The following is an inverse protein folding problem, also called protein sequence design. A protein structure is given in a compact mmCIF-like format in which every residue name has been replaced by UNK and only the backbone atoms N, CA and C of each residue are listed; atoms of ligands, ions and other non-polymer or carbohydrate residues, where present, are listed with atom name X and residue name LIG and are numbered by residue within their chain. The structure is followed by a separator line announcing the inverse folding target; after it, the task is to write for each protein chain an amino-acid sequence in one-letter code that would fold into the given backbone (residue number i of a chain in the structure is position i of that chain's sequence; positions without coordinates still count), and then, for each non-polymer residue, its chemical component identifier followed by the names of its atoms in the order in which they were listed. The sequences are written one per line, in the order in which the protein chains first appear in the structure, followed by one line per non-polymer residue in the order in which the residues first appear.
data_IF_370097286305
#
_entry.id   IF_370097286305
#
_cell.length_a   1.000
_cell.length_b   1.000
_cell.length_c   1.000
_cell.angle_alpha   90.00
_cell.angle_beta   90.00
_cell.angle_gamma   90.00
#
_symmetry.space_group_name_H-M   'P 1'
#
loop_
_entity.id
_entity.type
_entity.pdbx_description
1 polymer ?
#
# COMPACT_ATOMS: atom_id res chain seq x y z
N UNK A 1 2.94 13.71 -16.86
CA UNK A 1 4.09 13.46 -16.56
C UNK A 1 3.75 12.88 -14.73
N UNK A 2 3.56 11.58 -14.59
CA UNK A 2 3.21 11.02 -13.19
C UNK A 2 4.45 10.94 -12.04
N UNK A 3 4.70 11.66 -11.24
CA UNK A 3 5.63 11.79 -10.11
C UNK A 3 5.23 10.16 -9.58
N UNK A 4 7.04 9.79 -9.18
CA UNK A 4 7.43 8.66 -8.80
C UNK A 4 7.83 8.72 -7.48
N UNK A 5 7.27 7.62 -6.27
CA UNK A 5 8.44 7.55 -5.38
C UNK A 5 9.69 6.23 -5.49
N UNK A 6 10.47 6.74 -5.37
CA UNK A 6 11.72 5.88 -5.91
C UNK A 6 12.97 5.42 -4.48
N UNK A 7 12.67 4.00 -4.37
CA UNK A 7 13.40 3.43 -3.01
C UNK A 7 14.52 2.96 -3.94
N UNK A 8 16.08 3.33 -3.63
CA UNK A 8 17.14 2.49 -3.96
C UNK A 8 17.51 1.47 -3.21
N UNK A 9 17.82 0.53 -2.80
CA UNK A 9 18.34 -0.52 -1.40
C UNK A 9 19.77 -1.12 -2.41
N UNK A 10 20.85 -0.95 -1.09
CA UNK A 10 21.96 -1.47 -1.22
C UNK A 10 22.14 -2.42 -0.13
N UNK A 11 22.62 -3.65 -0.14
CA UNK A 11 22.93 -4.60 0.44
C UNK A 11 24.84 -4.69 0.68
N UNK A 12 24.98 -3.92 1.64
CA UNK A 12 26.14 -3.90 2.41
C UNK A 12 26.38 -5.36 3.31
N UNK A 13 25.48 -6.18 3.50
CA UNK A 13 25.62 -7.43 4.19
C UNK A 13 26.44 -8.26 3.64
N UNK A 14 27.58 -9.50 4.05
CA UNK A 14 28.58 -10.30 3.32
C UNK A 14 27.71 -11.53 2.61
N UNK A 15 26.14 -11.61 3.12
CA UNK A 15 25.26 -12.43 2.13
C UNK A 15 24.44 -11.65 1.52
N UNK A 16 23.49 -13.00 0.53
CA UNK A 16 22.22 -12.44 -0.12
C UNK A 16 21.47 -12.07 0.87
N UNK A 17 20.18 -11.16 0.97
CA UNK A 17 19.48 -10.73 1.79
C UNK A 17 17.95 -10.57 1.16
N UNK A 18 16.87 -11.21 1.19
CA UNK A 18 15.46 -10.86 0.97
C UNK A 18 14.98 -9.92 1.32
N UNK A 19 14.69 -8.50 0.45
CA UNK A 19 13.85 -7.78 1.07
C UNK A 19 12.42 -7.19 0.67
N UNK A 20 11.79 -7.39 1.54
CA UNK A 20 10.24 -6.99 1.48
C UNK A 20 9.99 -5.47 1.49
N UNK A 21 9.37 -4.96 0.57
CA UNK A 21 8.48 -3.75 1.11
C UNK A 21 7.23 -3.49 1.39
N UNK A 22 6.72 -2.07 2.26
CA UNK A 22 5.35 -2.16 2.47
C UNK A 22 5.13 -0.77 2.93
N UNK A 23 3.82 -0.34 3.48
CA UNK A 23 3.41 1.10 3.79
C UNK A 23 3.37 0.76 4.95
N UNK A 24 3.64 2.23 5.69
CA UNK A 24 2.72 2.58 7.02
C UNK A 24 1.57 2.28 6.70
N UNK A 25 0.55 1.52 7.37
CA UNK A 25 -1.24 1.30 6.87
C UNK A 25 -2.12 2.90 7.05
N UNK A 26 -2.91 2.78 5.92
CA UNK A 26 -3.65 3.64 6.13
C UNK A 26 -4.84 4.13 7.33
N UNK A 27 -5.37 5.25 7.58
CA UNK A 27 -5.62 5.24 9.02
C UNK A 27 -7.59 4.81 8.26
N UNK A 28 -8.06 4.07 8.99
CA UNK A 28 -9.80 4.08 8.45
C UNK A 28 -10.86 4.39 9.75
N UNK A 29 -11.83 5.38 9.50
CA UNK A 29 -12.59 5.70 10.57
C UNK A 29 -13.73 4.23 10.52
N UNK A 30 -13.58 4.51 11.64
CA UNK A 30 -14.56 3.12 12.75
C UNK A 30 -13.68 2.46 13.26
N UNK A 31 -12.50 2.33 13.01
CA UNK A 31 -11.53 1.50 14.03
C UNK A 31 -11.79 0.24 13.88
N UNK A 32 -11.77 -0.52 12.39
CA UNK A 32 -12.20 -1.85 11.85
C UNK A 32 -10.65 -1.96 11.75
N UNK A 33 -10.36 -3.48 11.99
CA UNK A 33 -8.97 -4.29 12.38
C UNK A 33 -8.50 -3.99 10.71
N UNK A 34 -7.05 -3.12 10.96
CA UNK A 34 -6.48 -2.53 9.13
C UNK A 34 -5.55 -4.02 9.16
N UNK A 35 -4.90 -4.55 7.91
CA UNK A 35 -4.19 -5.57 7.66
C UNK A 35 -3.70 -4.69 6.59
N UNK A 36 -2.47 -5.41 6.32
CA UNK A 36 -1.24 -4.69 5.78
C UNK A 36 -0.50 -6.01 4.55
N UNK A 37 -0.27 -5.72 3.45
CA UNK A 37 0.45 -6.34 2.75
C UNK A 37 2.00 -6.30 2.46
N UNK A 38 2.83 -6.96 2.36
CA UNK A 38 4.03 -6.46 1.60
C UNK A 38 3.46 -6.22 0.38
N UNK A 39 3.94 -5.38 -0.07
CA UNK A 39 3.75 -4.53 -1.93
C UNK A 39 5.08 -4.87 -2.17
N UNK A 40 6.48 -5.14 -2.45
CA UNK A 40 7.05 -5.10 -3.37
C UNK A 40 8.04 -6.55 -2.56
N UNK A 41 8.82 -7.72 -2.91
CA UNK A 41 9.72 -8.41 -2.66
C UNK A 41 10.54 -8.63 -3.74
N UNK A 42 11.84 -8.94 -3.28
CA UNK A 42 13.32 -9.24 -4.35
C UNK A 42 14.51 -9.52 -3.62
N UNK A 43 15.41 -10.37 -4.07
CA UNK A 43 16.28 -11.21 -3.24
C UNK A 43 17.73 -10.08 -4.00
N UNK A 44 18.31 -9.88 -3.36
CA UNK A 44 19.54 -8.41 -3.69
C UNK A 44 20.97 -9.20 -2.78
N UNK A 45 21.97 -9.71 -3.83
CA UNK A 45 23.21 -10.17 -3.66
C UNK A 45 24.07 -8.87 -2.53
N UNK A 46 25.23 -9.28 -2.30
CA UNK A 46 25.77 -7.89 -1.66
C UNK A 46 26.48 -7.15 -2.41
N UNK A 47 26.45 -5.69 -2.55
CA UNK A 47 27.01 -4.71 -3.51
C UNK A 47 28.15 -4.87 -3.50
N UNK A 48 29.37 -5.64 -2.70
CA UNK A 48 30.95 -5.47 -2.95
C UNK A 48 30.99 -6.51 -4.13
N UNK A 49 30.28 -7.72 -3.95
CA UNK A 49 30.06 -8.58 -5.05
C UNK A 49 29.67 -8.83 -6.32
N UNK A 50 28.36 -8.06 -6.47
CA UNK A 50 27.89 -7.61 -7.92
C UNK A 50 27.63 -6.57 -8.14
N UNK A 51 27.83 -5.15 -7.32
CA UNK A 51 27.41 -4.26 -7.57
C UNK A 51 25.98 -3.26 -7.80
N UNK A 52 24.95 -4.64 -7.83
CA UNK A 52 23.83 -4.30 -7.64
C UNK A 52 22.87 -3.18 -6.52
N UNK A 53 22.05 -2.69 -7.85
CA UNK A 53 21.05 -1.76 -6.65
C UNK A 53 19.74 -2.44 -7.19
N UNK A 54 18.89 -2.50 -5.88
CA UNK A 54 17.26 -3.13 -6.49
C UNK A 54 16.65 -1.84 -6.11
N UNK A 55 15.73 -1.19 -6.87
CA UNK A 55 15.02 -0.24 -6.76
C UNK A 55 13.41 -0.81 -7.20
N UNK A 56 13.09 -0.50 -5.85
CA UNK A 56 11.53 -0.13 -6.17
C UNK A 56 10.86 1.06 -6.48
N UNK A 57 9.74 1.24 -7.60
CA UNK A 57 8.91 2.61 -7.34
C UNK A 57 7.86 2.70 -7.33
N UNK A 58 7.19 3.44 -7.29
CA UNK A 58 5.72 3.66 -7.16
C UNK A 58 4.95 4.76 -7.53
N UNK A 59 3.83 5.24 -8.27
CA UNK A 59 3.70 6.14 -8.57
C UNK A 59 3.04 7.00 -7.18
N UNK A 60 3.15 8.44 -7.03
CA UNK A 60 2.57 9.69 -6.78
C UNK A 60 0.80 9.35 -6.01
N UNK A 61 0.10 8.72 -7.48
CA UNK A 61 -1.08 8.67 -7.33
C UNK A 61 -1.76 7.62 -6.05
N UNK A 62 -3.08 7.80 -5.27
CA UNK A 62 -3.46 7.17 -4.44
C UNK A 62 -4.45 6.40 -5.72
N UNK A 63 -4.54 5.10 -4.89
CA UNK A 63 -5.84 3.86 -5.77
C UNK A 63 -6.36 3.95 -4.44
N UNK A 64 -7.63 4.11 -4.37
CA UNK A 64 -8.64 2.72 -3.82
C UNK A 64 -8.34 1.72 -4.97
N UNK A 65 -8.43 0.50 -3.62
CA UNK A 65 -8.71 -0.98 -3.85
C UNK A 65 -9.62 -2.08 -3.27
N UNK A 66 -10.11 -2.63 -3.91
CA UNK A 66 -10.93 -3.42 -4.05
C UNK A 66 -10.60 -5.18 -4.21
N UNK A 67 -10.68 -5.84 -3.63
CA UNK A 67 -10.26 -7.45 -3.95
C UNK A 67 -11.50 -8.50 -3.43
N UNK A 68 -10.99 -9.56 -3.93
CA UNK A 68 -11.57 -10.86 -3.66
C UNK A 68 -11.14 -11.50 -2.44
N UNK A 69 -11.62 -11.47 -1.11
CA UNK A 69 -11.00 -11.82 0.13
C UNK A 69 -10.36 -13.59 0.13
N UNK A 70 -9.01 -13.96 0.68
CA UNK A 70 -9.02 -15.07 0.67
C UNK A 70 -9.50 -15.75 2.41
N UNK A 71 -9.98 -16.69 2.69
CA UNK A 71 -10.41 -17.30 3.78
C UNK A 71 -9.96 -17.11 4.68
N UNK A 72 -8.03 -17.34 4.69
CA UNK A 72 -7.48 -16.51 6.13
C UNK A 72 -6.40 -15.58 5.59
N UNK A 73 -6.99 -14.62 6.18
CA UNK A 73 -5.74 -13.21 6.85
C UNK A 73 -4.96 -13.40 7.82
N UNK A 74 -3.80 -14.65 8.08
CA UNK A 74 -3.00 -15.24 8.67
C UNK A 74 -1.74 -14.41 7.89
N UNK A 75 -1.00 -14.03 8.71
CA UNK A 75 0.61 -13.34 8.33
C UNK A 75 1.10 -14.54 7.56
N UNK A 76 1.61 -13.97 6.78
CA UNK A 76 2.65 -15.11 5.20
C UNK A 76 1.65 -15.68 4.15
N UNK A 77 0.35 -15.54 4.09
CA UNK A 77 -0.75 -15.74 3.39
C UNK A 77 -1.04 -14.67 2.33
N UNK A 78 -1.68 -14.67 1.73
CA UNK A 78 -2.51 -14.41 0.31
C UNK A 78 -2.99 -13.60 0.73
N UNK A 79 -3.69 -12.40 0.39
CA UNK A 79 -4.80 -11.77 0.96
C UNK A 79 -6.24 -12.08 0.18
N UNK A 80 -5.94 -12.03 -1.24
CA UNK A 80 -7.18 -12.26 -2.48
C UNK A 80 -6.36 -12.40 -3.57
N UNK A 81 -7.23 -12.31 -4.45
CA UNK A 81 -7.05 -12.75 -5.97
C UNK A 81 -7.58 -11.48 -6.62
N UNK A 82 -8.48 -11.51 -7.28
CA UNK A 82 -9.46 -10.40 -8.35
C UNK A 82 -9.60 -9.20 -7.31
N UNK A 83 -8.44 -8.24 -7.70
CA UNK A 83 -8.43 -6.85 -7.71
C UNK A 83 -8.43 -5.85 -8.40
N UNK A 84 -9.53 -5.17 -8.10
CA UNK A 84 -9.42 -4.05 -9.07
C UNK A 84 -9.25 -2.65 -7.75
N UNK A 85 -9.15 -1.57 -9.27
CA UNK A 85 -8.48 -0.09 -8.37
C UNK A 85 -8.39 0.81 -9.25
N UNK A 86 -8.93 1.86 -8.43
CA UNK A 86 -9.12 3.07 -9.03
C UNK A 86 -8.19 4.74 -8.98
N UNK A 87 -7.81 5.14 -9.61
CA UNK A 87 -6.92 6.27 -9.00
C UNK A 87 -8.47 7.16 -9.06
N UNK A 88 -7.77 8.16 -7.23
CA UNK A 88 -8.72 8.82 -6.65
C UNK A 88 -7.93 10.19 -5.96
N UNK A 89 -8.54 11.08 -5.46
CA UNK A 89 -7.66 12.27 -5.04
C UNK A 89 -7.70 12.02 -3.45
N UNK A 90 -7.35 13.14 -2.44
CA UNK A 90 -7.68 13.24 -0.93
C UNK A 90 -8.17 14.19 -1.17
N UNK A 91 -9.31 14.49 -0.63
CA UNK A 91 -10.60 15.72 -0.03
C UNK A 91 -9.37 16.62 0.49
N UNK A 92 -9.81 17.64 -0.14
CA UNK A 92 -8.72 18.91 0.49
C UNK A 92 -9.05 19.56 1.43
N UNK A 93 -8.03 20.02 2.51
CA UNK A 93 -8.07 20.78 3.52
C UNK A 93 -8.56 22.17 3.33
N UNK A 94 -8.45 22.46 2.24
CA UNK A 94 -8.96 23.45 2.01
C UNK A 94 -10.73 23.67 1.48
N UNK A 95 -11.10 24.21 2.28
CA UNK A 95 -12.66 24.58 1.97
C UNK A 95 -13.26 25.53 0.98
N UNK A 96 -13.95 24.63 -0.14
CA UNK A 96 -14.51 25.12 -0.95
C UNK A 96 -13.68 24.12 -2.27
N UNK A 97 -12.63 23.90 -2.15
CA UNK A 97 -12.01 22.57 -3.11
C UNK A 97 -12.83 21.58 -3.06
N UNK A 98 -13.19 21.24 -4.68
CA UNK A 98 -13.74 20.04 -4.82
C UNK A 98 -12.75 18.75 -5.26
N UNK A 99 -12.60 17.78 -4.84
CA UNK A 99 -11.51 16.66 -5.45
C UNK A 99 -12.43 15.44 -5.96
N UNK A 100 -12.01 14.71 -6.43
CA UNK A 100 -12.50 13.43 -6.95
C UNK A 100 -11.98 12.04 -6.13
N UNK A 101 -13.18 12.59 -4.78
CA UNK A 101 -12.47 11.95 -3.55
C UNK A 101 -13.53 10.88 -2.88
N UNK A 102 -14.36 10.32 -4.28
CA UNK A 102 -14.92 8.84 -4.09
C UNK A 102 -15.00 8.15 -5.34
N UNK A 103 -15.24 6.92 -4.66
CA UNK A 103 -15.23 5.84 -5.99
C UNK A 103 -16.66 4.60 -5.22
N UNK A 104 -17.21 4.39 -6.15
CA UNK A 104 -18.14 3.26 -6.04
C UNK A 104 -17.56 1.80 -6.05
N UNK A 105 -17.61 0.76 -5.24
CA UNK A 105 -17.49 -0.89 -5.23
C UNK A 105 -18.92 -1.29 -5.91
N UNK A 106 -18.58 -2.00 -7.49
CA UNK A 106 -19.10 -2.65 -7.80
C UNK A 106 -18.82 -4.26 -7.79
N UNK A 107 -19.91 -4.91 -7.32
CA UNK A 107 -19.96 -6.72 -7.41
C UNK A 107 -20.31 -7.39 -8.28
N UNK A 108 -21.47 -6.84 -9.15
CA UNK A 108 -22.44 -7.18 -10.02
C UNK A 108 -22.15 -6.08 -11.32
N UNK A 109 -21.58 -6.86 -13.05
CA UNK A 109 -21.36 -8.35 -13.14
C UNK A 109 -20.04 -8.61 -12.36
N UNK A 110 -19.79 -8.11 -11.92
CA UNK A 110 -17.72 -8.03 -11.84
C UNK A 110 -17.47 -6.89 -10.30
N UNK A 111 -16.59 -7.84 -9.77
CA UNK A 111 -15.18 -6.61 -8.88
C UNK A 111 -14.90 -5.13 -9.90
N UNK A 112 -15.44 -4.24 -8.79
CA UNK A 112 -15.12 -3.52 -9.76
C UNK A 112 -14.81 -1.90 -9.17
N UNK A 113 -13.79 -1.01 -9.57
CA UNK A 113 -14.31 0.69 -9.09
C UNK A 113 -14.90 1.34 -9.64
N UNK A 114 -15.31 2.33 -9.56
CA UNK A 114 -16.24 3.46 -10.61
C UNK A 114 -15.25 4.44 -10.59
N UNK A 115 -15.03 5.35 -12.15
CA UNK A 115 -14.07 6.13 -11.66
C UNK A 115 -14.59 7.52 -10.85
N UNK A 116 -13.73 7.99 -10.02
CA UNK A 116 -13.82 8.92 -8.73
C UNK A 116 -14.55 10.20 -9.00
N UNK A 117 -15.68 10.37 -7.99
CA UNK A 117 -15.96 11.66 -8.07
C UNK A 117 -16.49 12.47 -6.51
N UNK A 118 -16.78 13.74 -7.01
CA UNK A 118 -16.62 14.13 -5.58
C UNK A 118 -18.42 14.31 -4.43
N UNK A 119 -17.71 13.69 -3.98
CA UNK A 119 -18.56 13.96 -2.51
C UNK A 119 -18.20 14.34 -0.77
N UNK A 120 -19.37 15.43 -0.64
CA UNK A 120 -19.36 16.03 0.26
C UNK A 120 -19.45 15.75 1.40
N UNK A 121 -18.57 16.00 2.43
CA UNK A 121 -18.70 15.19 3.81
C UNK A 121 -16.98 13.86 4.25
N UNK A 122 -16.74 13.83 3.15
CA UNK A 122 -15.26 13.27 3.52
C UNK A 122 -14.58 13.94 4.16
N UNK A 123 -13.33 13.54 5.03
CA UNK A 123 -12.55 14.07 5.69
C UNK A 123 -11.54 14.98 4.68
N UNK A 124 -10.67 15.51 5.06
CA UNK A 124 -9.54 16.07 4.90
C UNK A 124 -8.55 15.23 5.23
N UNK A 125 -7.55 14.70 3.62
CA UNK A 125 -6.64 14.20 3.63
C UNK A 125 -7.34 12.20 3.36
N UNK A 126 -8.46 12.25 3.48
CA UNK A 126 -8.58 10.95 3.43
C UNK A 126 -9.75 10.90 1.60
N UNK A 127 -10.12 9.83 1.12
CA UNK A 127 -11.16 9.32 0.12
C UNK A 127 -11.83 8.35 0.94
N UNK A 128 -13.44 7.98 -0.01
CA UNK A 128 -14.08 7.43 0.25
C UNK A 128 -14.12 6.21 -0.29
N UNK A 129 -15.06 5.02 -0.18
CA UNK A 129 -15.37 3.94 -0.91
C UNK A 129 -16.58 3.54 -0.58
N UNK A 130 -17.65 3.47 -1.06
CA UNK A 130 -18.93 3.19 -0.82
C UNK A 130 -19.32 1.85 -1.68
N UNK A 131 -19.30 1.49 -0.50
CA UNK A 131 -19.77 -0.43 -1.04
C UNK A 131 -21.31 -0.61 -1.57
N UNK A 132 -21.36 -1.78 -2.57
CA UNK A 132 -22.59 -1.89 -2.80
C UNK A 132 -23.87 -3.09 -1.49
N UNK A 133 -24.58 -2.77 -1.73
CA UNK A 133 -25.66 -3.98 -1.29
C UNK A 133 -24.85 -5.35 -1.52
N UNK A 134 -24.33 -6.16 -0.93
CA UNK A 134 -24.18 -7.55 -1.45
C UNK A 134 -23.77 -8.26 0.31
N UNK A 135 -23.53 -9.72 -0.38
CA UNK A 135 -23.69 -10.31 0.78
C UNK A 135 -22.65 -10.95 1.57
N UNK A 136 -22.33 -11.06 2.93
CA UNK A 136 -21.21 -10.49 3.35
C UNK A 136 -20.35 -12.30 3.74
N UNK A 137 -21.17 -12.85 3.58
CA UNK A 137 -20.72 -14.37 3.96
C UNK A 137 -20.54 -15.34 2.39
N UNK A 138 -21.18 -14.92 1.55
CA UNK A 138 -21.31 -15.43 -0.04
C UNK A 138 -19.88 -14.27 -0.72
N UNK A 139 -19.74 -13.59 -0.52
CA UNK A 139 -18.66 -12.38 -1.24
C UNK A 139 -17.84 -11.79 -0.31
N UNK A 140 -16.79 -12.27 0.51
CA UNK A 140 -15.92 -11.51 1.61
C UNK A 140 -15.07 -10.63 0.57
N UNK A 141 -15.19 -9.37 0.86
CA UNK A 141 -14.35 -8.98 -0.01
C UNK A 141 -13.28 -7.81 0.74
N UNK A 142 -12.10 -7.38 0.83
CA UNK A 142 -11.13 -6.42 0.76
C UNK A 142 -11.55 -5.29 0.23
N UNK A 143 -11.01 -4.07 1.22
CA UNK A 143 -11.28 -2.51 0.41
C UNK A 143 -10.73 -1.68 1.39
N UNK A 144 -9.51 -0.85 0.89
CA UNK A 144 -8.43 -0.24 1.31
C UNK A 144 -7.85 0.62 0.25
N UNK A 145 -6.15 0.70 0.72
CA UNK A 145 -5.13 1.76 -0.19
C UNK A 145 -4.77 0.19 -0.62
N UNK A 146 -4.50 1.14 -2.52
CA UNK A 146 -3.94 0.47 -3.57
C UNK A 146 -2.57 1.13 -3.77
N UNK A 147 -1.49 0.16 -4.00
CA UNK A 147 -0.37 0.80 -4.36
C UNK A 147 0.27 0.13 -6.05
N UNK A 148 0.38 1.08 -6.72
CA UNK A 148 0.52 0.92 -8.30
C UNK A 148 1.90 0.93 -8.67
N UNK A 149 2.74 -0.36 -9.05
CA UNK A 149 4.21 -0.15 -9.61
C UNK A 149 4.17 0.42 -10.44
N UNK A 150 5.26 1.14 -10.89
CA UNK A 150 5.71 1.95 -12.15
C UNK A 150 5.53 0.59 -13.52
N UNK A 151 5.25 -0.86 -12.94
CA UNK A 151 5.06 -1.57 -14.07
C UNK A 151 3.54 -1.81 -14.22
N UNK A 152 2.80 -0.68 -13.53
CA UNK A 152 1.23 -0.92 -13.54
C UNK A 152 0.58 -2.27 -12.25
N UNK A 153 1.71 -2.73 -12.15
CA UNK A 153 1.16 -3.79 -10.89
C UNK A 153 0.70 -3.50 -10.10
N UNK A 154 -0.88 -3.97 -9.49
CA UNK A 154 -1.24 -3.21 -8.17
C UNK A 154 -1.62 -4.09 -7.18
N UNK A 155 -1.37 -3.99 -5.81
CA UNK A 155 -1.52 -4.41 -4.46
C UNK A 155 -1.95 -3.64 -3.56
N UNK A 156 -3.02 -4.43 -2.89
CA UNK A 156 -3.44 -3.70 -1.31
C UNK A 156 -2.47 -3.43 -0.82
N UNK A 157 -1.85 -2.56 -0.67
CA UNK A 157 -1.06 -1.85 0.58
C UNK A 157 -1.69 -2.22 2.12
N UNK A 158 -2.58 -1.66 2.26
CA UNK A 158 -3.66 -1.69 3.62
C UNK A 158 -5.27 -1.64 3.30
N UNK A 159 -5.67 -2.24 3.93
CA UNK A 159 -7.12 -2.61 3.58
C UNK A 159 -7.91 -3.37 5.08
N UNK A 160 -9.20 -3.35 4.76
CA UNK A 160 -10.17 -3.85 5.95
C UNK A 160 -10.80 -4.59 5.21
N UNK A 161 -12.24 -5.53 6.25
CA UNK A 161 -12.72 -6.69 5.35
C UNK A 161 -14.28 -5.41 4.83
N UNK A 162 -14.53 -5.65 3.86
CA UNK A 162 -15.50 -4.39 3.49
C UNK A 162 -17.23 -5.24 3.97
N UNK A 163 -17.63 -4.16 4.04
CA UNK A 163 -19.09 -4.14 4.52
C UNK A 163 -19.78 -3.85 3.89
N UNK A 164 -21.29 -4.31 3.64
CA UNK A 164 -22.48 -3.76 2.28
C UNK A 164 -23.35 -2.60 3.06
N UNK A 165 -23.34 -1.71 2.21
CA UNK A 165 -23.97 -0.75 2.02
C UNK A 165 -23.21 0.33 2.98
N UNK A 166 -22.29 0.62 3.01
CA UNK A 166 -20.73 1.31 4.29
C UNK A 166 -20.45 2.37 3.24
N UNK A 167 -19.70 3.44 3.98
CA UNK A 167 -18.73 4.38 3.71
C UNK A 167 -17.00 4.22 4.48
N UNK A 168 -16.02 3.02 3.46
CA UNK A 168 -15.47 3.64 4.22
C UNK A 168 -13.88 4.30 3.68
N UNK A 169 -13.75 5.26 4.83
CA UNK A 169 -13.03 6.41 4.07
C UNK A 169 -11.48 6.33 4.88
N UNK A 170 -10.61 6.21 3.99
CA UNK A 170 -9.73 5.83 3.80
C UNK A 170 -8.27 7.03 4.01
N UNK A 171 -7.73 7.38 5.31
CA UNK A 171 -6.67 8.34 4.88
C UNK A 171 -5.47 7.49 5.20
N UNK A 172 -4.54 8.21 3.79
CA UNK A 172 -3.00 7.32 3.21
C UNK A 172 -1.92 7.85 4.20
N UNK A 173 -1.03 6.76 4.48
CA UNK A 173 0.08 7.61 5.23
C UNK A 173 1.30 7.06 4.41
N UNK A 174 2.04 8.03 3.84
CA UNK A 174 2.95 8.34 3.09
C UNK A 174 4.39 7.93 3.38
N UNK A 175 4.55 6.98 4.29
CA UNK A 175 5.92 6.34 4.76
C UNK A 175 6.18 5.05 4.47
N UNK A 176 7.26 4.92 3.59
CA UNK A 176 7.44 3.40 3.01
C UNK A 176 8.31 2.70 4.42
N UNK A 177 8.96 1.36 4.25
CA UNK A 177 9.31 0.55 4.89
C UNK A 177 9.55 -0.45 4.16
N UNK A 178 11.24 -0.74 4.75
CA UNK A 178 12.31 -1.90 3.92
C UNK A 178 12.92 -3.30 5.15
N UNK A 179 12.69 -4.16 5.03
CA UNK A 179 12.86 -5.01 5.91
C UNK A 179 13.45 -6.28 5.20
N UNK A 180 14.08 -6.96 6.04
CA UNK A 180 14.78 -8.02 5.23
C UNK A 180 13.71 -9.41 6.11
N UNK A 181 13.15 -10.47 4.27
CA UNK A 181 12.09 -11.36 4.67
C UNK A 181 11.85 -12.20 3.47
N UNK A 182 11.02 -12.54 3.06
CA UNK A 182 10.37 -13.40 1.97
C UNK A 182 9.03 -13.31 1.52
N UNK A 183 8.22 -12.44 2.02
CA UNK A 183 6.92 -11.73 2.06
C UNK A 183 6.64 -11.23 0.58
N UNK A 184 5.80 -12.45 -0.48
CA UNK A 184 5.83 -11.59 -1.67
C UNK A 184 4.49 -10.63 -1.98
N UNK A 185 4.58 -9.96 -2.50
CA UNK A 185 3.79 -8.70 -2.49
C UNK A 185 2.64 -9.29 -3.14
N UNK A 186 1.53 -8.77 -2.32
CA UNK A 186 -0.27 -9.08 -1.86
C UNK A 186 -0.15 -10.44 -0.51
N UNK A 187 0.74 -10.57 -0.08
CA UNK A 187 0.62 -11.54 0.95
C UNK A 187 0.68 -10.95 2.94
N UNK A 188 -0.51 -10.81 3.45
CA UNK A 188 -0.22 -10.56 4.92
C UNK A 188 0.54 -10.31 5.25
N UNK A 189 1.10 -9.31 5.99
CA UNK A 189 2.40 -8.90 6.79
C UNK A 189 1.26 -8.27 8.50
N UNK A 190 2.38 -8.07 9.35
CA UNK A 190 2.17 -7.54 10.71
C UNK A 190 2.96 -6.46 11.08
N UNK A 191 2.42 -5.54 10.59
CA UNK A 191 2.80 -4.44 10.45
C UNK A 191 3.98 -4.13 11.89
N UNK A 192 3.14 -3.79 13.44
CA UNK A 192 3.38 -3.83 14.15
C UNK A 192 5.26 -4.55 14.71
N UNK A 193 5.00 -5.56 14.01
CA UNK A 193 6.35 -6.39 14.04
C UNK A 193 7.45 -6.46 12.70
N UNK A 194 6.81 -6.15 12.01
CA UNK A 194 7.58 -5.96 10.65
C UNK A 194 8.46 -4.57 10.72
N UNK A 195 7.27 -3.48 11.27
CA UNK A 195 8.40 -2.67 11.35
C UNK A 195 9.36 -1.93 12.37
N UNK A 196 9.48 -2.75 12.91
CA UNK A 196 10.61 -2.85 14.41
C UNK A 196 11.51 -2.98 13.66
N UNK A 197 12.78 -1.86 13.27
CA UNK A 197 14.22 -2.23 13.04
C UNK A 197 13.88 -2.17 11.37
N UNK A 198 13.15 -1.89 10.68
CA UNK A 198 13.19 -1.43 9.21
C UNK A 198 13.75 0.15 8.98
N UNK A 199 14.42 -0.23 7.60
CA UNK A 199 14.43 1.41 6.97
C UNK A 199 13.26 2.05 6.75
N UNK A 200 13.18 3.10 7.33
CA UNK A 200 11.59 3.89 7.16
C UNK A 200 12.40 5.09 5.71
N UNK A 201 11.84 5.36 5.01
CA UNK A 201 11.36 6.14 3.63
C UNK A 201 10.35 6.87 4.10
N UNK A 202 10.31 8.47 4.94
CA UNK A 202 9.28 9.24 5.43
C UNK A 202 8.91 10.42 4.44
N UNK A 203 7.78 10.10 3.43
CA UNK A 203 7.66 11.24 2.32
C UNK A 203 7.00 12.25 2.69
N UNK A 204 7.00 12.66 4.31
CA UNK A 204 6.15 13.87 4.31
C UNK A 204 6.49 15.17 5.06
N UNK A 205 8.06 15.17 4.44
CA UNK A 205 8.94 16.14 4.28
C UNK A 205 8.93 16.89 2.53
N UNK A 206 8.55 15.69 2.03
CA UNK A 206 8.31 16.09 0.34
C UNK A 206 9.59 15.55 -0.45
N UNK A 207 10.08 14.53 0.49
CA UNK A 207 11.41 13.66 -0.36
C UNK A 207 10.43 12.57 -1.05
N UNK A 208 11.02 12.34 -2.18
CA UNK A 208 10.36 11.50 -3.37
C UNK A 208 11.22 10.41 -3.55
N UNK A 209 12.51 10.53 -3.40
CA UNK A 209 13.66 9.47 -3.55
C UNK A 209 14.62 8.83 -2.35
N UNK A 210 15.05 8.04 -2.09
CA UNK A 210 16.21 7.76 -1.25
C UNK A 210 16.44 6.62 -1.50
N UNK A 211 18.05 6.69 -1.09
CA UNK A 211 18.79 5.78 -0.82
C UNK A 211 18.73 4.93 0.52
N UNK A 212 18.51 3.77 0.54
CA UNK A 212 18.74 2.98 1.43
C UNK A 212 20.25 1.76 1.57
N UNK A 213 20.80 1.99 2.37
CA UNK A 213 21.65 1.06 2.96
C UNK A 213 21.52 -0.20 4.34
N UNK A 214 21.70 -1.34 3.53
CA UNK A 214 21.62 -2.84 4.51
C UNK A 214 23.26 -2.57 5.28
N UNK A 215 23.10 -2.65 6.57
CA UNK A 215 24.81 -2.34 6.99
C UNK A 215 24.90 -4.24 7.39
N UNK A 216 26.15 -4.47 7.58
CA UNK A 216 26.61 -5.74 7.95
C UNK A 216 25.94 -6.03 9.78
N UNK A 217 25.68 -5.12 10.17
CA UNK A 217 25.19 -5.26 11.88
C UNK A 217 23.60 -5.30 11.72
N UNK A 218 23.19 -5.41 11.19
CA UNK A 218 21.79 -5.54 10.72
C UNK A 218 20.94 -4.32 10.67
N UNK A 219 21.62 -3.22 10.72
CA UNK A 219 21.25 -1.83 10.97
C UNK A 219 20.65 -1.38 9.59
N UNK A 220 20.33 0.08 9.09
CA UNK A 220 20.30 0.62 7.99
C UNK A 220 19.96 2.24 7.93
N UNK A 221 20.68 2.33 6.86
CA UNK A 221 21.37 4.18 6.83
C UNK A 221 20.24 4.14 5.91
N UNK A 222 19.20 5.44 5.60
CA UNK A 222 18.43 6.10 5.23
C UNK A 222 19.00 7.24 4.98
N UNK A 223 19.02 7.65 3.58
CA UNK A 223 19.27 9.32 2.60
C UNK A 223 18.29 9.37 1.64
N UNK A 224 18.08 10.95 1.49
CA UNK A 224 17.56 11.28 0.76
C UNK A 224 18.62 10.96 -0.28
N UNK A 225 17.53 10.85 -2.03
CA UNK A 225 18.45 10.89 -3.02
C UNK A 225 18.62 12.10 -4.10
#
# INVERSE_FOLDING_TARGET
MSTLYTINVINNSPTAQDFFFFQKPAIYTGGAKVYSNSIYQEVLQPYANSGSVLTFECLMQFYAGAQTQLPNLSVGQDSGYITSSQAVDLTSATAGVQTANTTLLSVDPSLGLSPASYTEGVQPGAYRIITPAFNPITEVLNAGLAVQSASGGTVLSSFINAEPSKNIDCQPVLSFYVQTGTYQPGTVINFSTSSVGSAICDTTQGVTAFNVTYNPQGTWTVTSA
#
